data_IF_506800752779
#
_entry.id   IF_506800752779
#
_cell.length_a   1.000
_cell.length_b   1.000
_cell.length_c   1.000
_cell.angle_alpha   90.00
_cell.angle_beta   90.00
_cell.angle_gamma   90.00
#
_symmetry.space_group_name_H-M   'P 1'
#
loop_
_entity.id
_entity.type
_entity.pdbx_description
1 polymer ?
#
# COMPACT_ATOMS: atom_id res chain seq x y z
N UNK A 1 6.41 -25.29 -13.16
CA UNK A 1 7.47 -24.38 -13.71
C UNK A 1 7.34 -22.62 -12.71
N UNK A 2 8.48 -22.34 -12.40
CA UNK A 2 8.29 -20.95 -12.08
C UNK A 2 8.81 -20.31 -12.90
N UNK A 3 7.97 -19.36 -13.18
CA UNK A 3 8.01 -17.95 -14.06
C UNK A 3 9.29 -17.18 -13.63
N UNK A 4 10.45 -17.33 -14.27
CA UNK A 4 11.64 -16.31 -14.30
C UNK A 4 11.15 -15.17 -14.05
N UNK A 5 11.42 -14.32 -12.83
CA UNK A 5 10.25 -13.40 -12.67
C UNK A 5 11.22 -12.32 -12.95
N UNK A 6 10.34 -11.90 -14.33
CA UNK A 6 11.37 -10.90 -15.25
C UNK A 6 10.94 -9.59 -14.77
N UNK A 7 11.19 -8.75 -13.44
CA UNK A 7 11.31 -7.66 -12.21
C UNK A 7 12.78 -7.36 -11.47
N UNK A 8 12.57 -5.84 -11.44
CA UNK A 8 14.00 -5.66 -10.86
C UNK A 8 13.54 -5.59 -9.27
N UNK A 9 12.56 -4.78 -9.46
CA UNK A 9 12.07 -4.62 -8.04
C UNK A 9 10.42 -5.32 -7.26
N UNK A 10 10.69 -5.75 -6.20
CA UNK A 10 8.93 -5.75 -6.09
C UNK A 10 8.41 -4.77 -4.67
N UNK A 11 7.43 -4.29 -5.24
CA UNK A 11 6.78 -3.45 -4.14
C UNK A 11 5.69 -3.39 -3.90
N UNK A 12 5.28 -3.75 -1.69
CA UNK A 12 4.15 -4.08 -1.50
C UNK A 12 3.64 -2.66 -1.23
N UNK A 13 2.56 -2.09 -2.19
CA UNK A 13 1.69 -0.73 -1.35
C UNK A 13 -0.16 -1.63 -0.79
N UNK A 14 -0.34 -0.50 -0.06
CA UNK A 14 -1.37 -0.32 0.55
C UNK A 14 -2.78 0.39 0.37
N UNK A 15 -3.46 0.26 -0.02
CA UNK A 15 -4.89 1.40 -0.10
C UNK A 15 -5.27 1.68 1.18
N UNK A 16 -5.54 2.81 1.97
CA UNK A 16 -6.05 2.91 3.38
C UNK A 16 -6.98 3.98 3.12
N UNK A 17 -7.95 4.31 3.89
CA UNK A 17 -9.18 5.38 4.33
C UNK A 17 -10.31 4.60 4.22
N UNK A 18 -11.39 5.53 4.68
CA UNK A 18 -13.03 5.12 4.93
C UNK A 18 -13.38 4.65 3.45
N UNK A 19 -14.34 3.66 3.97
CA UNK A 19 -15.66 3.15 3.16
C UNK A 19 -16.40 4.48 2.28
N UNK A 20 -16.60 4.33 1.00
CA UNK A 20 -16.46 4.80 -0.27
C UNK A 20 -15.69 6.22 -0.46
N UNK A 21 -14.20 5.86 0.03
CA UNK A 21 -13.51 6.86 -0.69
C UNK A 21 -13.39 6.59 -1.74
N UNK A 22 -13.54 5.71 -2.47
CA UNK A 22 -13.17 4.83 -4.34
C UNK A 22 -11.62 4.43 -4.60
N UNK A 23 -11.11 3.89 -2.79
CA UNK A 23 -10.18 2.74 -3.38
C UNK A 23 -9.93 1.78 -4.02
N UNK A 24 -11.02 1.14 -4.49
CA UNK A 24 -11.41 -0.20 -5.51
C UNK A 24 -11.39 0.63 -6.23
N UNK A 25 -12.41 1.60 -6.70
CA UNK A 25 -12.06 1.91 -7.70
C UNK A 25 -10.84 3.09 -8.55
N UNK A 26 -10.12 3.28 -7.79
CA UNK A 26 -8.75 3.57 -8.33
C UNK A 26 -7.61 2.56 -8.04
N UNK A 27 -7.93 1.30 -7.29
CA UNK A 27 -7.40 0.09 -7.93
C UNK A 27 -7.64 -0.44 -9.05
N UNK A 28 -8.82 -0.69 -9.10
CA UNK A 28 -9.32 -0.86 -11.13
C UNK A 28 -9.39 0.05 -11.93
N UNK A 29 -8.97 0.99 -11.70
CA UNK A 29 -9.09 2.47 -12.55
C UNK A 29 -7.26 1.98 -13.03
N UNK A 30 -6.77 2.07 -12.15
CA UNK A 30 -5.04 1.60 -12.13
C UNK A 30 -4.89 0.21 -12.75
N UNK A 31 -5.43 -0.70 -12.49
CA UNK A 31 -4.87 -2.25 -12.63
C UNK A 31 -5.42 -2.58 -14.59
N UNK A 32 -6.68 -2.03 -14.61
CA UNK A 32 -7.21 -2.45 -15.56
C UNK A 32 -8.24 -1.44 -16.30
N UNK A 33 -7.90 0.13 -16.14
CA UNK A 33 -8.59 1.24 -16.54
C UNK A 33 -10.33 0.98 -16.24
N UNK A 34 -10.79 -0.11 -15.78
CA UNK A 34 -12.00 0.12 -15.38
C UNK A 34 -12.75 0.98 -14.34
N UNK A 35 -14.28 1.40 -14.20
CA UNK A 35 -14.68 2.16 -12.96
C UNK A 35 -16.10 1.47 -12.85
N UNK A 36 -16.74 1.13 -11.63
CA UNK A 36 -17.72 0.55 -11.03
C UNK A 36 -18.30 1.50 -10.17
N UNK A 37 -19.59 2.09 -10.89
CA UNK A 37 -20.17 2.91 -10.07
C UNK A 37 -20.95 2.23 -8.75
N UNK A 38 -21.61 0.95 -9.28
CA UNK A 38 -22.05 0.36 -7.78
C UNK A 38 -21.23 -0.46 -7.04
N UNK A 39 -19.95 0.18 -7.06
CA UNK A 39 -19.43 -0.66 -6.37
C UNK A 39 -19.32 -0.64 -4.71
N UNK A 40 -19.75 -1.72 -4.24
CA UNK A 40 -20.33 -2.58 -3.59
C UNK A 40 -18.96 -2.19 -1.83
N UNK A 41 -19.44 -2.56 -0.42
CA UNK A 41 -18.02 -1.88 0.12
C UNK A 41 -17.34 -3.37 0.18
N UNK A 42 -16.17 -2.82 0.07
CA UNK A 42 -15.24 -3.91 0.45
C UNK A 42 -15.26 -4.87 1.66
N UNK A 43 -16.27 -6.02 1.62
CA UNK A 43 -16.23 -6.91 3.06
C UNK A 43 -14.83 -7.42 2.88
N UNK A 44 -14.05 -7.67 2.25
CA UNK A 44 -12.43 -8.45 2.53
C UNK A 44 -10.83 -7.31 1.81
N UNK A 45 -10.04 -7.91 1.83
CA UNK A 45 -9.25 -7.23 0.70
C UNK A 45 -8.94 -7.60 -0.63
N UNK A 46 -8.71 -6.97 -1.81
CA UNK A 46 -8.43 -7.34 -2.94
C UNK A 46 -7.50 -6.83 -3.01
N UNK A 47 -6.60 -7.94 -4.04
CA UNK A 47 -4.58 -7.63 -4.51
C UNK A 47 -5.12 -7.83 -5.93
N UNK A 48 -4.28 -6.81 -6.30
CA UNK A 48 -3.60 -6.89 -7.92
C UNK A 48 -2.91 -6.49 -7.76
N UNK A 49 -1.98 -7.16 -8.92
CA UNK A 49 -0.29 -6.49 -9.44
C UNK A 49 -0.52 -5.55 -11.10
N UNK A 50 0.35 -5.08 -10.79
CA UNK A 50 1.06 -4.16 -12.28
C UNK A 50 2.30 -4.16 -12.27
N UNK A 51 3.22 -4.01 -13.38
CA UNK A 51 4.07 -3.95 -13.53
C UNK A 51 4.70 -2.89 -14.46
N UNK A 52 5.10 -1.46 -13.60
CA UNK A 52 5.95 -0.51 -14.48
C UNK A 52 6.91 -0.57 -14.80
N UNK A 53 7.43 0.32 -15.87
CA UNK A 53 9.20 1.14 -15.79
C UNK A 53 9.40 2.18 -15.17
N UNK A 54 10.33 2.02 -14.00
CA UNK A 54 10.92 3.26 -13.07
C UNK A 54 12.57 3.42 -13.36
N UNK A 55 12.91 4.33 -14.23
CA UNK A 55 14.25 4.47 -14.40
C UNK A 55 14.94 3.54 -15.07
N UNK A 56 14.22 2.89 -16.48
CA UNK A 56 14.69 1.37 -17.25
C UNK A 56 14.97 0.14 -15.96
N UNK A 57 14.76 0.06 -15.01
CA UNK A 57 14.04 -1.07 -14.11
C UNK A 57 12.50 -1.61 -14.15
N UNK A 58 12.42 -2.83 -13.98
CA UNK A 58 10.82 -3.39 -13.98
C UNK A 58 10.42 -3.12 -12.71
N UNK A 59 9.80 -2.84 -11.83
CA UNK A 59 9.11 -2.51 -10.82
C UNK A 59 7.65 -3.44 -10.66
N UNK A 60 7.74 -4.34 -10.16
CA UNK A 60 6.21 -5.30 -9.98
C UNK A 60 5.63 -4.53 -8.13
N UNK A 61 4.79 -3.80 -8.81
CA UNK A 61 4.08 -2.89 -8.02
C UNK A 61 2.57 -5.05 -7.21
N UNK A 62 2.69 -4.70 -5.89
CA UNK A 62 1.21 -5.60 -5.18
C UNK A 62 0.60 -4.31 -4.42
N UNK A 63 -0.42 -4.30 -4.86
CA UNK A 63 -1.54 -3.21 -4.53
C UNK A 63 -2.53 -4.01 -3.63
N UNK A 64 -2.70 -3.87 -2.74
CA UNK A 64 -3.55 -4.08 -1.34
C UNK A 64 -4.80 -3.15 -1.55
N UNK A 65 -5.58 -3.46 -1.83
CA UNK A 65 -7.15 -2.43 -1.58
C UNK A 65 -7.68 -3.26 0.19
N UNK A 66 -8.01 -2.07 0.86
CA UNK A 66 -7.96 -2.85 2.11
C UNK A 66 -9.68 -1.84 2.34
N UNK A 67 -10.46 -3.15 3.55
CA UNK A 67 -12.02 -2.62 3.75
C UNK A 67 -11.86 -1.36 4.91
N UNK A 68 -12.75 -0.31 3.83
CA UNK A 68 -12.55 0.89 4.89
C UNK A 68 -13.55 0.93 5.83
N UNK A 69 -14.14 -0.27 6.05
CA UNK A 69 -15.10 -0.25 7.29
C UNK A 69 -14.35 -0.55 8.64
N UNK A 70 -14.21 0.12 9.45
CA UNK A 70 -14.37 0.34 10.52
C UNK A 70 -13.71 -1.36 11.51
N UNK A 71 -15.11 -2.08 11.24
CA UNK A 71 -15.18 -3.59 12.01
C UNK A 71 -14.27 -4.49 11.35
N UNK A 72 -13.36 -4.04 10.21
CA UNK A 72 -12.45 -5.16 10.08
C UNK A 72 -11.13 -4.45 10.38
N UNK A 73 -10.64 -3.53 11.07
CA UNK A 73 -9.20 -2.95 11.73
C UNK A 73 -8.69 -3.87 12.16
N UNK A 74 -8.61 -4.61 12.90
CA UNK A 74 -8.45 -5.69 13.57
C UNK A 74 -7.56 -6.47 12.02
N UNK A 75 -8.09 -7.26 11.16
CA UNK A 75 -7.77 -7.94 9.92
C UNK A 75 -7.02 -6.93 9.39
N UNK A 76 -7.28 -5.88 9.09
CA UNK A 76 -6.67 -4.57 7.89
C UNK A 76 -5.12 -4.67 8.39
N UNK A 77 -4.88 -4.59 9.78
CA UNK A 77 -3.58 -4.15 10.22
C UNK A 77 -2.56 -5.05 10.24
N UNK A 78 -2.70 -6.89 9.38
CA UNK A 78 -2.25 -7.79 9.21
C UNK A 78 -1.22 -7.10 7.98
N UNK A 79 -2.19 -6.50 7.04
CA UNK A 79 -1.70 -6.08 5.74
C UNK A 79 -0.38 -5.25 5.23
N UNK A 80 -0.76 -4.39 6.79
CA UNK A 80 0.67 -3.06 6.92
C UNK A 80 1.91 -3.84 6.81
N UNK A 81 2.04 -4.73 7.40
CA UNK A 81 3.52 -5.19 7.44
C UNK A 81 4.03 -5.56 6.34
N UNK A 82 5.45 -5.18 6.39
CA UNK A 82 6.15 -5.38 4.99
C UNK A 82 5.50 -4.50 3.89
N UNK A 83 5.12 -3.45 4.00
CA UNK A 83 4.50 -2.05 2.94
C UNK A 83 5.45 -1.23 2.79
N UNK A 84 5.90 -1.20 1.67
CA UNK A 84 6.95 -0.06 1.43
C UNK A 84 6.00 1.22 0.82
N UNK A 85 4.67 1.08 0.86
CA UNK A 85 4.11 2.44 0.44
C UNK A 85 2.61 2.21 0.54
N UNK A 86 1.91 3.43 0.84
CA UNK A 86 0.72 3.32 1.56
C UNK A 86 -0.06 4.71 0.66
N UNK A 87 -1.44 4.67 0.11
CA UNK A 87 -2.08 5.64 0.00
C UNK A 87 -2.95 5.90 0.49
N UNK A 88 -3.39 6.83 0.90
CA UNK A 88 -4.06 7.46 2.01
C UNK A 88 -5.11 7.91 1.67
N UNK A 89 -6.24 7.29 1.14
CA UNK A 89 -7.10 8.15 0.46
C UNK A 89 -8.44 9.04 1.40
N UNK A 90 -9.20 9.99 0.93
CA UNK A 90 -10.43 10.57 1.25
C UNK A 90 -11.12 10.98 0.21
N UNK A 91 -12.07 10.98 0.47
CA UNK A 91 -13.62 11.84 -0.76
C UNK A 91 -13.44 13.33 -0.53
N UNK A 92 -12.84 14.46 -1.79
CA UNK A 92 -13.02 15.67 -1.24
C UNK A 92 -14.08 16.01 -1.54
N UNK A 93 -15.60 15.35 -1.48
CA UNK A 93 -16.63 15.97 -1.59
C UNK A 93 -17.25 15.69 -0.07
N UNK A 94 -16.43 14.73 1.08
CA UNK A 94 -16.62 14.39 2.08
C UNK A 94 -16.25 14.87 3.52
N UNK A 95 -16.15 15.62 3.83
CA UNK A 95 -15.67 15.91 4.87
C UNK A 95 -15.32 15.86 6.38
N UNK A 96 -16.08 14.19 6.39
CA UNK A 96 -15.97 13.32 7.54
C UNK A 96 -14.70 12.25 6.97
N UNK A 97 -14.49 12.00 5.96
CA UNK A 97 -13.68 11.52 5.65
C UNK A 97 -12.39 11.83 5.77
N UNK A 98 -12.08 13.22 5.66
CA UNK A 98 -10.89 14.18 5.48
C UNK A 98 -10.29 13.82 7.10
N UNK A 99 -11.47 14.22 8.09
CA UNK A 99 -10.99 14.31 9.64
C UNK A 99 -10.40 13.03 9.81
N UNK A 100 -10.81 11.65 9.44
CA UNK A 100 -10.45 10.58 9.79
C UNK A 100 -9.22 10.20 8.96
N UNK A 101 -8.21 10.84 8.26
CA UNK A 101 -7.39 10.72 7.88
C UNK A 101 -6.05 10.70 9.23
N UNK A 102 -6.40 11.52 9.41
CA UNK A 102 -5.28 11.15 11.13
C UNK A 102 -5.28 9.75 11.81
N UNK A 103 -6.60 9.23 11.64
CA UNK A 103 -6.47 8.21 12.57
C UNK A 103 -6.05 7.18 11.78
N UNK A 104 -6.33 7.11 10.42
CA UNK A 104 -5.71 6.36 9.40
C UNK A 104 -4.20 6.56 9.10
N UNK A 105 -3.59 7.63 9.51
CA UNK A 105 -2.26 8.05 9.33
C UNK A 105 -1.36 7.34 10.64
N UNK A 106 -2.08 7.57 11.70
CA UNK A 106 -1.86 7.24 13.28
C UNK A 106 -1.70 5.44 12.74
N UNK A 107 -2.82 4.97 12.51
CA UNK A 107 -3.15 3.80 12.39
C UNK A 107 -1.76 2.79 11.28
N UNK A 108 -1.45 3.10 10.58
CA UNK A 108 -0.44 3.01 9.91
C UNK A 108 0.93 2.60 9.85
N UNK A 109 1.26 4.39 10.47
CA UNK A 109 2.60 4.46 11.47
C UNK A 109 2.71 3.26 12.43
N UNK A 110 1.83 2.85 13.17
CA UNK A 110 1.56 2.49 14.59
C UNK A 110 2.39 0.82 14.15
N UNK A 111 1.68 0.69 13.20
CA UNK A 111 1.88 -1.28 11.87
C UNK A 111 2.77 -1.26 11.01
N UNK A 112 3.22 -0.08 10.31
CA UNK A 112 4.37 -0.27 9.20
C UNK A 112 5.19 0.08 9.18
N UNK A 113 6.59 -0.26 8.24
CA UNK A 113 7.60 -0.10 8.47
C UNK A 113 8.23 1.08 9.07
N UNK A 114 8.76 1.47 9.60
CA UNK A 114 8.68 3.69 9.82
C UNK A 114 9.43 4.14 8.33
N UNK A 115 10.41 3.53 7.46
CA UNK A 115 10.42 3.96 6.03
C UNK A 115 9.20 3.74 5.09
N UNK A 116 8.38 3.40 5.68
CA UNK A 116 7.24 3.67 4.37
C UNK A 116 7.08 4.87 3.73
N UNK A 117 6.50 5.20 2.51
CA UNK A 117 6.47 5.94 1.43
C UNK A 117 5.01 6.37 1.38
N UNK A 118 4.61 7.93 1.98
CA UNK A 118 2.96 7.76 2.16
C UNK A 118 2.97 8.81 1.46
N UNK A 119 1.81 8.55 0.66
CA UNK A 119 0.98 10.04 -0.52
C UNK A 119 -0.56 9.71 0.09
N UNK A 120 -1.01 10.68 0.90
CA UNK A 120 -2.41 11.62 0.60
C UNK A 120 -3.26 11.78 -0.58
N UNK A 121 -4.57 11.51 -0.82
CA UNK A 121 -4.78 10.76 -2.06
C UNK A 121 -5.97 11.70 -2.09
N UNK A 122 -6.32 12.90 -2.54
CA UNK A 122 -8.32 13.56 -2.31
C UNK A 122 -8.96 12.59 -3.59
N UNK A 123 -9.54 11.99 -3.36
CA UNK A 123 -10.31 11.29 -5.17
C UNK A 123 -11.71 12.09 -4.60
N UNK A 124 -12.44 11.78 -6.35
CA UNK A 124 -13.56 12.12 -6.84
C UNK A 124 -13.37 13.89 -7.02
N UNK A 125 -11.86 14.03 -7.65
CA UNK A 125 -11.60 15.47 -7.80
C UNK A 125 -12.55 16.32 -9.41
N UNK A 126 -13.74 14.91 -9.72
CA UNK A 126 -14.96 15.05 -10.88
C UNK A 126 -15.83 15.96 -9.96
N UNK A 127 -16.37 16.01 -8.51
CA UNK A 127 -17.11 16.50 -7.68
C UNK A 127 -16.49 17.66 -6.95
N UNK A 128 -15.83 18.70 -8.03
CA UNK A 128 -15.28 20.10 -7.89
C UNK A 128 -16.06 20.95 -7.02
N UNK A 129 -17.56 20.94 -6.99
CA UNK A 129 -18.63 21.51 -7.51
C UNK A 129 -19.72 21.29 -5.62
N UNK A 130 -19.33 20.07 -4.97
CA UNK A 130 -19.66 19.54 -4.24
C UNK A 130 -18.85 19.93 -3.02
N UNK A 131 -16.90 20.11 -3.40
CA UNK A 131 -16.11 20.47 -2.51
C UNK A 131 -16.85 20.97 -1.41
N UNK A 132 -16.59 19.51 -0.53
CA UNK A 132 -16.17 20.10 1.00
C UNK A 132 -14.60 20.26 1.85
N UNK A 133 -13.52 19.98 1.03
CA UNK A 133 -12.60 20.07 1.55
C UNK A 133 -11.61 20.66 0.57
N UNK A 134 -11.39 21.74 0.96
CA UNK A 134 -10.07 22.89 0.26
C UNK A 134 -8.89 22.10 -0.24
N UNK A 135 -8.45 22.22 -1.13
CA UNK A 135 -7.04 21.92 -1.51
C UNK A 135 -5.94 22.36 -0.90
N UNK A 136 -6.14 23.72 -0.47
CA UNK A 136 -4.89 24.52 0.58
C UNK A 136 -4.87 23.03 1.66
N UNK A 137 -5.83 22.74 2.48
CA UNK A 137 -5.76 22.61 3.99
C UNK A 137 -5.44 20.81 3.52
N UNK A 138 -5.66 20.54 2.70
CA UNK A 138 -5.21 18.82 2.36
C UNK A 138 -3.47 18.70 2.32
N UNK A 139 -3.29 19.66 1.53
CA UNK A 139 -2.24 20.23 1.24
C UNK A 139 -0.73 20.79 2.34
N UNK A 140 -1.57 21.78 3.25
CA UNK A 140 -1.12 21.74 4.62
C UNK A 140 -1.02 20.82 5.53
N UNK A 141 -2.15 19.59 5.68
CA UNK A 141 -1.28 18.64 6.37
C UNK A 141 -0.85 17.52 5.77
N UNK A 142 -0.44 17.42 4.51
CA UNK A 142 0.56 16.64 4.20
C UNK A 142 1.91 16.92 3.95
N UNK A 143 2.22 18.50 3.71
CA UNK A 143 3.47 18.96 4.52
C UNK A 143 3.78 18.51 5.51
N UNK A 144 2.89 19.23 6.89
CA UNK A 144 2.57 19.04 8.31
C UNK A 144 3.53 17.81 8.59
N UNK A 145 2.36 16.44 7.75
CA UNK A 145 2.66 15.44 8.26
C UNK A 145 4.10 14.68 7.39
N UNK A 146 4.58 15.36 6.65
CA UNK A 146 6.05 14.42 5.63
C UNK A 146 5.10 13.60 4.65
N UNK A 147 4.27 14.03 4.07
CA UNK A 147 3.27 13.26 2.61
C UNK A 147 3.48 13.88 1.60
N UNK A 148 2.88 12.91 0.50
CA UNK A 148 3.42 13.62 -0.51
C UNK A 148 1.15 13.70 -0.61
N UNK A 149 1.41 14.80 -1.60
CA UNK A 149 -0.07 14.77 -2.16
C UNK A 149 -0.11 14.70 -3.32
N UNK A 150 -1.90 14.28 -3.70
CA UNK A 150 -2.65 14.55 -4.98
C UNK A 150 -4.38 14.54 -4.94
N UNK A 151 -4.53 14.82 -5.74
CA UNK A 151 -6.32 14.85 -5.83
C UNK A 151 -6.15 13.84 -7.39
N UNK A 152 -7.37 12.79 -7.46
CA UNK A 152 -7.33 11.66 -8.36
C UNK A 152 -9.42 12.21 -8.52
N UNK A 153 -9.58 11.35 -9.99
CA UNK A 153 -10.92 10.95 -9.84
C UNK A 153 -10.42 9.70 -10.85
N UNK A 154 -11.08 8.69 -9.78
CA UNK A 154 -11.54 7.18 -10.50
C UNK A 154 -12.43 7.12 -11.34
N UNK A 155 -13.00 8.38 -11.51
CA UNK A 155 -14.46 8.11 -12.43
C UNK A 155 -14.03 8.58 -14.16
N UNK A 156 -13.18 9.45 -13.81
CA UNK A 156 -12.62 10.38 -15.12
C UNK A 156 -11.25 10.04 -15.93
N UNK A 157 -10.50 9.12 -14.76
CA UNK A 157 -9.29 8.31 -14.41
C UNK A 157 -8.00 9.42 -14.27
N UNK A 158 -8.51 10.67 -14.37
CA UNK A 158 -8.19 12.06 -13.81
C UNK A 158 -6.57 11.59 -12.80
N UNK A 159 -5.47 11.70 -12.45
CA UNK A 159 -4.65 12.09 -11.73
C UNK A 159 -3.94 10.34 -11.26
N UNK A 160 -4.43 9.40 -11.66
CA UNK A 160 -4.53 7.92 -11.08
C UNK A 160 -3.07 7.20 -11.58
N UNK A 161 -2.99 7.17 -12.75
CA UNK A 161 -1.65 6.62 -13.54
C UNK A 161 -0.68 7.49 -12.10
N UNK A 162 -0.55 9.14 -12.44
CA UNK A 162 -0.15 9.74 -11.90
C UNK A 162 0.51 9.91 -10.09
N UNK A 163 -0.74 9.26 -9.60
CA UNK A 163 -0.33 9.02 -8.24
C UNK A 163 0.63 7.77 -8.24
N UNK A 164 -0.06 6.50 -8.90
CA UNK A 164 0.97 5.55 -8.81
C UNK A 164 2.24 5.40 -8.87
N UNK A 165 2.39 5.89 -10.31
CA UNK A 165 3.83 6.23 -10.60
C UNK A 165 4.96 7.20 -10.03
N UNK A 166 3.97 7.98 -9.29
CA UNK A 166 4.85 8.94 -8.43
C UNK A 166 5.31 8.31 -7.10
N UNK A 167 4.18 7.53 -6.25
CA UNK A 167 4.60 6.82 -5.21
C UNK A 167 5.51 6.06 -5.59
N UNK A 168 5.24 4.76 -6.64
CA UNK A 168 6.15 3.95 -6.88
C UNK A 168 7.95 4.58 -7.14
N UNK A 169 7.70 5.50 -7.60
CA UNK A 169 9.16 6.03 -8.02
C UNK A 169 9.79 6.37 -6.71
N UNK A 170 8.77 7.10 -5.85
CA UNK A 170 9.62 8.01 -4.65
C UNK A 170 10.07 6.56 -3.78
N UNK A 171 9.43 5.34 -3.90
CA UNK A 171 9.80 3.91 -2.95
C UNK A 171 10.90 3.69 -3.93
N UNK A 172 11.35 3.62 -5.19
CA UNK A 172 12.28 2.96 -5.71
C UNK A 172 13.49 3.97 -5.58
N UNK A 173 13.44 5.40 -5.56
CA UNK A 173 14.64 6.20 -5.18
C UNK A 173 15.17 6.05 -3.78
N UNK A 174 14.26 5.61 -2.22
CA UNK A 174 14.82 5.16 -1.61
C UNK A 174 14.99 3.98 -1.54
N UNK A 175 14.83 2.96 -1.53
CA UNK A 175 15.58 1.46 -2.45
C UNK A 175 16.78 1.71 -2.63
N UNK A 176 16.42 2.51 -3.85
CA UNK A 176 18.13 2.44 -4.82
C UNK A 176 19.24 3.25 -4.29
N UNK A 177 18.80 4.19 -2.93
CA UNK A 177 19.94 5.12 -2.33
C UNK A 177 20.44 4.27 -1.40
N UNK A 178 19.35 3.50 -0.54
CA UNK A 178 20.16 2.59 0.57
C UNK A 178 21.00 1.52 -0.06
N UNK A 179 20.33 1.00 -1.42
CA UNK A 179 21.26 0.10 -1.64
C UNK A 179 22.71 0.12 -2.62
N UNK A 180 22.75 1.40 -3.08
CA UNK A 180 23.93 2.15 -3.40
C UNK A 180 24.63 2.58 -1.78
N UNK A 181 24.74 2.96 -0.52
CA UNK A 181 24.96 3.21 0.96
C UNK A 181 25.82 1.98 1.18
N UNK A 182 25.10 1.02 1.20
CA UNK A 182 25.46 -0.46 1.73
C UNK A 182 26.62 -1.60 0.97
N UNK A 183 26.67 -0.69 -0.25
CA UNK A 183 27.64 -1.16 -1.28
C UNK A 183 29.11 -0.53 -1.11
N UNK A 184 28.86 0.80 -0.14
CA UNK A 184 30.29 1.50 -0.08
C UNK A 184 30.92 1.28 0.84
N UNK A 185 30.66 0.44 2.08
CA UNK A 185 31.81 0.11 2.88
C UNK A 185 32.78 -1.25 2.64
N UNK A 186 33.75 -0.68 2.81
CA UNK A 186 35.03 -1.86 2.34
C UNK A 186 35.00 -3.18 3.11
N UNK A 187 35.23 -4.10 2.61
CA UNK A 187 35.07 -5.26 2.81
C UNK A 187 35.89 -5.51 4.13
N UNK A 188 34.76 -6.36 5.04
CA UNK A 188 36.09 -7.52 6.05
C UNK A 188 35.13 -8.41 5.80
N UNK A 189 35.81 -9.71 5.75
CA UNK A 189 35.98 -10.79 5.62
C UNK A 189 34.37 -12.00 5.93
N UNK A 190 34.49 -13.53 5.46
CA UNK A 190 33.45 -13.95 4.58
C UNK A 190 33.25 -15.11 6.26
N UNK A 191 31.92 -14.91 6.45
CA UNK A 191 31.54 -16.71 7.20
C UNK A 191 30.50 -17.03 6.44
N UNK A 192 31.07 -18.18 5.81
CA UNK A 192 30.28 -19.60 5.42
C UNK A 192 28.83 -19.05 5.77
N UNK A 193 27.52 -19.51 4.45
CA UNK A 193 26.35 -19.56 4.66
C UNK A 193 25.91 -20.57 5.57
N UNK A 194 24.47 -20.45 5.84
CA UNK A 194 23.25 -21.20 6.28
C UNK A 194 22.47 -21.37 5.37
N UNK A 195 21.75 -22.23 4.59
CA UNK A 195 20.65 -22.63 4.57
C UNK A 195 20.13 -23.24 5.26
N UNK A 196 18.61 -22.25 5.28
CA UNK A 196 17.69 -22.63 6.33
C UNK A 196 16.15 -23.08 6.12
N UNK A 197 16.22 -24.24 5.41
CA UNK A 197 15.31 -24.92 5.16
C UNK A 197 13.46 -24.95 6.08
N UNK A 198 12.65 -24.72 5.87
CA UNK A 198 11.66 -24.99 6.96
C UNK A 198 10.78 -26.14 6.82
N UNK A 199 11.17 -27.46 7.78
CA UNK A 199 10.80 -28.58 8.10
C UNK A 199 9.27 -27.97 9.08
N UNK A 200 8.00 -28.50 9.08
CA UNK A 200 7.43 -28.95 9.98
C UNK A 200 7.39 -29.64 11.23
N UNK A 201 7.38 -29.24 12.26
CA UNK A 201 7.24 -30.51 13.27
C UNK A 201 5.80 -31.59 12.82
N UNK A 202 6.29 -33.06 12.99
CA UNK A 202 5.31 -33.95 13.08
C UNK A 202 5.33 -34.58 14.41
N UNK A 203 4.05 -33.90 15.23
CA UNK A 203 4.20 -34.55 16.27
C UNK A 203 3.47 -35.82 15.95
N UNK A 204 3.80 -37.24 15.98
CA UNK A 204 3.13 -38.50 16.21
C UNK A 204 3.96 -39.63 17.53
N UNK A 205 3.37 -39.63 18.55
CA UNK A 205 3.73 -40.72 19.60
C UNK A 205 2.54 -40.75 20.79
N UNK A 206 2.07 -42.21 20.24
CA UNK A 206 0.68 -42.56 20.72
C UNK A 206 1.29 -43.45 21.67
N UNK A 207 0.66 -43.35 23.20
CA UNK A 207 1.02 -44.35 24.21
C UNK A 207 -0.26 -44.59 25.28
N UNK A 208 -0.98 -46.02 25.02
CA UNK A 208 -2.10 -45.85 25.67
C UNK A 208 -1.87 -46.77 26.90
N UNK A 209 -2.66 -46.85 27.94
CA UNK A 209 -2.77 -48.02 28.99
C UNK A 209 -1.85 -47.01 30.63
N UNK A 210 -2.43 -47.35 31.42
CA UNK A 210 -3.74 -47.77 32.30
C UNK A 210 -4.37 -47.51 33.35
N UNK A 211 -5.84 -47.80 34.11
CA UNK A 211 -6.05 -47.58 35.15
C UNK A 211 -5.50 -48.01 36.38
N UNK A 212 -5.61 -47.35 37.39
CA UNK A 212 -5.72 -48.30 38.40
C UNK A 212 -6.19 -46.76 40.13
#
# INVERSE_FOLDING_TARGET
MAEGSNYDYLFKVVLIGDSGVGKSNLLSRFTRNEFNLESKSTIGVEFATRSINVDGKTVKAQIWDTAGQERYRAITSAYYRGAVGALLVYDIAKHATYVNVTRWLKELRDHADSNIVIMLVGNKSDLKHLRAVPTDEAKAFSVENGLSFIETSALDASNVESAFQTILTDIYRIVSSKTLEASSTPADQPTAGIRVDPSLPSDSAAGSSKCC
#
